data_IF_241382129723
#
_entry.id   IF_241382129723
#
_cell.length_a   1.000
_cell.length_b   1.000
_cell.length_c   1.000
_cell.angle_alpha   90.00
_cell.angle_beta   90.00
_cell.angle_gamma   90.00
#
_symmetry.space_group_name_H-M   'P 1'
#
loop_
_entity.id
_entity.type
_entity.pdbx_description
1 polymer ?
#
# COMPACT_ATOMS: atom_id res chain seq x y z
N UNK A 1 17.51 -17.72 -8.00
CA UNK A 1 16.14 -18.02 -7.44
C UNK A 1 15.26 -17.92 -8.33
N UNK A 2 14.35 -18.60 -8.32
CA UNK A 2 13.22 -18.61 -9.37
C UNK A 2 12.07 -18.33 -9.30
N UNK A 3 11.80 -19.31 -7.92
CA UNK A 3 10.79 -19.39 -7.30
C UNK A 3 10.32 -18.99 -5.60
N UNK A 4 9.30 -18.27 -5.35
CA UNK A 4 9.17 -17.84 -3.62
C UNK A 4 8.43 -16.79 -3.74
N UNK A 5 8.42 -16.19 -2.63
CA UNK A 5 7.43 -15.02 -2.40
C UNK A 5 8.06 -13.84 -2.11
N UNK A 6 7.61 -12.69 -2.76
CA UNK A 6 7.95 -11.13 -1.93
C UNK A 6 7.11 -10.27 -1.61
N UNK A 7 7.77 -10.02 -0.22
CA UNK A 7 6.57 -9.72 0.38
C UNK A 7 7.35 -7.97 0.74
N UNK A 8 6.15 -7.34 0.18
CA UNK A 8 6.37 -5.62 0.34
C UNK A 8 5.62 -5.08 1.56
N UNK A 9 6.14 -4.44 2.21
CA UNK A 9 5.35 -4.26 3.62
C UNK A 9 6.06 -2.46 3.42
N UNK A 10 4.82 -1.38 4.27
CA UNK A 10 4.88 -0.61 4.06
C UNK A 10 5.50 -0.02 6.12
N UNK A 11 6.56 0.53 6.46
CA UNK A 11 6.75 0.63 8.14
C UNK A 11 6.12 1.95 8.11
N UNK A 12 5.00 2.53 8.71
CA UNK A 12 4.34 3.08 9.16
C UNK A 12 2.62 2.67 9.23
N UNK A 13 2.33 4.11 10.56
CA UNK A 13 0.95 3.68 10.76
C UNK A 13 -0.28 4.44 9.91
N UNK A 14 0.33 5.23 8.79
CA UNK A 14 -0.34 6.36 8.03
C UNK A 14 -0.05 5.53 6.57
N UNK A 15 0.53 4.74 6.20
CA UNK A 15 0.69 4.49 4.76
C UNK A 15 0.38 2.92 4.41
N UNK A 16 0.42 2.29 3.24
CA UNK A 16 -0.19 1.37 3.17
C UNK A 16 0.70 0.61 1.43
N UNK A 17 0.31 -0.57 1.37
CA UNK A 17 0.71 -0.65 0.29
C UNK A 17 -0.75 -1.67 -0.61
N UNK A 18 -0.43 -1.34 -1.52
CA UNK A 18 -2.02 -1.62 -2.34
C UNK A 18 -1.31 -2.07 -3.94
N UNK A 19 -1.53 -2.99 -4.01
CA UNK A 19 -1.92 -4.07 -5.54
C UNK A 19 -2.91 -3.69 -6.36
N UNK A 20 -2.58 -2.64 -7.65
CA UNK A 20 -3.91 -2.40 -8.57
C UNK A 20 -3.44 -2.28 -9.89
N UNK A 21 -4.24 -1.53 -10.55
CA UNK A 21 -3.83 -1.63 -11.94
C UNK A 21 -3.04 0.20 -12.35
N UNK A 22 -2.22 -0.06 -13.09
CA UNK A 22 -1.41 0.41 -13.56
C UNK A 22 -1.35 1.49 -14.65
N UNK A 23 -2.30 1.11 -15.21
CA UNK A 23 -2.19 1.75 -17.25
C UNK A 23 -2.58 2.88 -17.05
N UNK A 24 -4.32 2.76 -16.46
CA UNK A 24 -5.04 4.14 -16.35
C UNK A 24 -5.21 4.51 -15.52
N UNK A 25 -4.26 6.02 -15.48
CA UNK A 25 -3.97 6.54 -14.32
C UNK A 25 -5.57 6.95 -13.58
N UNK A 26 -6.78 6.88 -14.22
CA UNK A 26 -7.79 7.37 -13.67
C UNK A 26 -8.44 6.40 -11.94
N UNK A 27 -7.77 5.03 -12.46
CA UNK A 27 -7.72 3.84 -11.55
C UNK A 27 -7.35 4.52 -9.85
N UNK A 28 -5.85 5.14 -9.69
CA UNK A 28 -5.38 5.81 -8.51
C UNK A 28 -6.45 6.71 -7.99
N UNK A 29 -6.82 7.55 -9.16
CA UNK A 29 -7.42 8.85 -8.47
C UNK A 29 -8.78 8.56 -8.05
N UNK A 30 -9.52 7.64 -8.69
CA UNK A 30 -10.27 7.41 -8.28
C UNK A 30 -10.57 5.96 -6.70
N UNK A 31 -9.16 5.43 -6.23
CA UNK A 31 -9.16 4.82 -5.02
C UNK A 31 -9.04 5.87 -4.18
N UNK A 32 -8.06 7.17 -4.21
CA UNK A 32 -8.12 7.99 -3.54
C UNK A 32 -9.36 8.60 -2.65
N UNK A 33 -10.29 9.12 -4.58
CA UNK A 33 -11.58 9.84 -4.25
C UNK A 33 -12.04 8.75 -3.32
N UNK A 34 -12.47 7.45 -3.27
CA UNK A 34 -13.42 6.29 -2.69
C UNK A 34 -12.77 6.72 -1.62
N UNK A 35 -11.27 6.63 -1.06
CA UNK A 35 -11.01 6.27 0.39
C UNK A 35 -10.92 7.52 0.91
N UNK A 36 -11.27 8.65 0.40
CA UNK A 36 -11.90 10.18 0.83
C UNK A 36 -13.09 10.64 1.27
N UNK A 37 -14.08 9.59 0.52
CA UNK A 37 -15.63 9.37 0.69
C UNK A 37 -15.79 8.31 2.02
N UNK A 38 -14.90 7.44 2.19
CA UNK A 38 -15.34 6.41 3.32
C UNK A 38 -14.60 7.10 4.43
N UNK A 39 -13.91 7.90 4.40
CA UNK A 39 -13.26 8.02 5.66
C UNK A 39 -12.66 9.50 5.32
N UNK A 40 -13.38 10.05 5.96
CA UNK A 40 -13.40 11.57 5.43
C UNK A 40 -12.12 12.46 7.04
N UNK A 41 -11.86 13.81 6.52
CA UNK A 41 -10.64 14.07 7.27
C UNK A 41 -11.61 14.34 8.44
N UNK A 42 -11.25 14.78 9.98
CA UNK A 42 -12.01 15.37 10.74
C UNK A 42 -13.22 15.05 11.62
N UNK A 43 -13.27 13.91 11.62
CA UNK A 43 -14.21 12.97 12.06
C UNK A 43 -14.12 12.28 13.16
N UNK A 44 -12.53 11.89 13.47
CA UNK A 44 -12.52 10.90 14.69
C UNK A 44 -11.49 11.30 15.52
N UNK A 45 -11.45 10.32 16.87
CA UNK A 45 -11.20 10.78 18.32
C UNK A 45 -9.92 11.35 18.15
N UNK A 46 -9.10 10.43 17.13
CA UNK A 46 -7.74 10.42 17.02
C UNK A 46 -6.86 12.32 16.29
N UNK A 47 -7.95 12.77 15.67
CA UNK A 47 -7.62 14.06 15.82
C UNK A 47 -7.61 14.73 16.86
N UNK A 48 -8.12 14.64 17.95
CA UNK A 48 -7.72 15.26 18.90
C UNK A 48 -6.16 15.42 19.16
N UNK A 49 -5.66 14.54 18.62
CA UNK A 49 -3.64 14.41 18.86
C UNK A 49 -3.24 15.06 17.96
N UNK A 50 -3.12 14.09 17.04
CA UNK A 50 -2.48 14.49 15.45
C UNK A 50 -2.76 15.46 14.50
N UNK A 51 -4.59 15.13 14.64
CA UNK A 51 -5.74 15.50 13.38
C UNK A 51 -5.35 14.94 12.02
N UNK A 52 -5.08 13.18 12.53
CA UNK A 52 -4.63 12.57 10.96
C UNK A 52 -5.26 10.96 11.63
N UNK A 53 -6.82 11.18 12.20
CA UNK A 53 -7.46 10.04 12.60
C UNK A 53 -7.82 9.24 11.18
N UNK A 54 -8.14 10.08 9.86
CA UNK A 54 -8.38 9.27 9.06
C UNK A 54 -7.32 8.52 8.29
N UNK A 55 -6.12 9.34 8.62
CA UNK A 55 -4.86 8.61 7.62
C UNK A 55 -4.42 7.47 8.45
N UNK A 56 -4.59 6.97 9.63
CA UNK A 56 -4.80 6.01 10.48
C UNK A 56 -5.83 4.75 9.90
N UNK A 57 -6.94 5.21 9.52
CA UNK A 57 -8.05 3.99 9.29
C UNK A 57 -8.08 3.88 7.80
N UNK A 58 -7.45 4.83 6.77
CA UNK A 58 -7.15 4.48 5.67
C UNK A 58 -6.01 3.39 5.45
N UNK A 59 -4.90 3.81 6.33
CA UNK A 59 -3.85 2.82 5.85
C UNK A 59 -4.27 1.10 6.96
N UNK A 60 -4.94 1.34 7.48
CA UNK A 60 -5.23 -0.17 7.97
C UNK A 60 -6.80 -0.51 7.38
N UNK A 61 -7.06 0.33 6.17
CA UNK A 61 -8.39 -0.26 5.68
C UNK A 61 -7.70 -1.38 4.56
N UNK A 62 -6.51 -0.44 4.10
CA UNK A 62 -6.03 -1.11 2.53
C UNK A 62 -4.65 -1.76 3.11
N UNK A 63 -4.31 -1.76 4.07
CA UNK A 63 -3.44 -2.56 4.59
C UNK A 63 -1.47 -2.09 4.67
N UNK A 64 -1.15 -2.75 5.38
CA UNK A 64 0.54 -2.50 5.24
C UNK A 64 1.40 -3.05 4.01
N UNK A 65 1.13 -4.56 3.78
CA UNK A 65 1.67 -5.44 3.01
C UNK A 65 0.88 -6.00 2.31
N UNK A 66 1.55 -6.56 1.20
CA UNK A 66 1.16 -7.27 -0.40
C UNK A 66 1.84 -8.62 0.23
N UNK A 67 1.84 -9.62 -0.64
CA UNK A 67 2.58 -10.85 -0.78
C UNK A 67 2.70 -11.48 -2.13
N UNK A 68 3.61 -11.53 -2.86
CA UNK A 68 3.25 -11.58 -4.23
C UNK A 68 4.26 -12.70 -4.17
N UNK A 69 3.69 -13.89 -5.17
CA UNK A 69 4.18 -14.53 -5.87
C UNK A 69 5.67 -14.58 -6.65
N UNK A 70 6.87 -15.24 -6.66
CA UNK A 70 7.75 -14.94 -7.92
C UNK A 70 7.67 -16.73 -8.51
N UNK A 71 7.86 -16.12 -9.56
CA UNK A 71 8.01 -17.63 -10.46
C UNK A 71 8.72 -17.53 -11.94
N UNK A 72 9.88 -18.30 -11.88
CA UNK A 72 10.47 -18.23 -12.99
C UNK A 72 10.95 -16.66 -13.03
N UNK A 73 11.58 -16.29 -11.66
CA UNK A 73 12.61 -15.42 -11.58
C UNK A 73 11.88 -13.92 -11.68
N UNK A 74 10.32 -13.84 -11.93
CA UNK A 74 9.61 -12.62 -11.65
C UNK A 74 8.52 -12.67 -10.86
N UNK A 75 8.20 -11.22 -10.64
CA UNK A 75 7.09 -11.11 -9.85
C UNK A 75 5.59 -11.72 -10.68
N UNK A 76 5.14 -12.34 -9.93
CA UNK A 76 3.46 -13.19 -10.55
C UNK A 76 2.12 -12.13 -10.36
N UNK A 77 2.78 -10.60 -11.06
CA UNK A 77 1.78 -9.48 -11.30
C UNK A 77 0.85 -9.95 -12.64
N UNK A 78 -0.06 -9.68 -13.16
CA UNK A 78 -0.58 -9.52 -13.97
C UNK A 78 -0.04 -8.61 -14.96
N UNK A 79 -0.42 -8.52 -16.10
CA UNK A 79 -0.13 -7.00 -17.05
C UNK A 79 -0.47 -5.85 -16.35
N UNK A 80 -1.80 -6.14 -15.95
CA UNK A 80 -2.33 -4.47 -15.45
C UNK A 80 -2.02 -3.92 -13.95
N UNK A 81 -1.40 -5.11 -13.22
CA UNK A 81 -0.82 -4.89 -11.82
C UNK A 81 0.38 -4.29 -11.75
N UNK A 82 -0.09 -3.19 -10.50
CA UNK A 82 1.42 -2.50 -10.38
C UNK A 82 1.12 -2.66 -8.64
N UNK A 83 1.85 -2.25 -7.93
CA UNK A 83 2.68 -1.80 -6.62
C UNK A 83 2.63 -0.51 -6.55
N UNK A 84 1.68 0.04 -5.85
CA UNK A 84 1.66 1.18 -4.67
C UNK A 84 1.85 1.52 -3.67
N UNK A 85 3.15 2.59 -3.78
CA UNK A 85 2.83 3.02 -2.23
C UNK A 85 1.44 3.75 -2.03
N UNK A 86 1.20 3.89 -0.85
CA UNK A 86 -0.18 5.07 -0.82
C UNK A 86 0.19 5.60 1.01
N UNK A 87 0.27 7.02 0.08
CA UNK A 87 0.83 7.95 1.59
C UNK A 87 -0.88 8.91 1.48
N UNK A 88 -0.92 8.60 2.72
CA UNK A 88 -1.70 9.06 3.43
C UNK A 88 -1.84 9.99 4.45
N UNK A 89 -0.45 10.49 4.55
CA UNK A 89 -0.67 11.65 5.39
C UNK A 89 0.98 12.12 5.33
N UNK A 90 0.85 12.71 4.04
CA UNK A 90 2.05 13.58 3.66
C UNK A 90 1.74 15.03 3.47
N UNK A 91 2.98 15.96 3.29
CA UNK A 91 4.30 15.04 3.10
C UNK A 91 5.13 14.78 3.58
N UNK A 92 6.18 13.57 4.01
CA UNK A 92 7.07 12.98 4.78
C UNK A 92 8.41 13.11 4.28
N UNK A 93 9.48 13.17 4.86
CA UNK A 93 10.91 13.53 4.58
C UNK A 93 11.42 12.13 4.02
N UNK A 94 10.96 10.85 5.16
CA UNK A 94 11.44 9.63 4.76
C UNK A 94 10.40 8.87 4.95
N UNK A 95 10.22 8.18 3.80
CA UNK A 95 9.43 6.20 4.14
C UNK A 95 9.92 5.07 3.92
N UNK A 96 9.59 4.04 4.93
CA UNK A 96 10.67 3.28 4.44
C UNK A 96 9.62 1.82 4.20
N UNK A 97 9.83 1.54 3.19
CA UNK A 97 8.94 -0.04 2.74
C UNK A 97 10.48 -1.09 2.46
N UNK A 98 9.80 -1.95 3.58
CA UNK A 98 11.02 -3.23 3.95
C UNK A 98 10.42 -4.65 2.56
N UNK A 99 11.22 -4.79 1.53
CA UNK A 99 11.05 -5.78 1.03
C UNK A 99 11.92 -7.21 1.11
N UNK A 100 11.05 -8.51 1.13
CA UNK A 100 11.44 -9.60 1.72
C UNK A 100 11.50 -10.73 0.94
N UNK A 101 12.31 -11.00 0.08
CA UNK A 101 12.08 -12.21 -0.35
C UNK A 101 12.11 -13.44 0.07
N UNK A 102 10.90 -14.72 -0.04
CA UNK A 102 11.81 -15.83 0.77
C UNK A 102 11.95 -17.05 -1.40
N UNK A 103 12.97 -17.59 -0.92
CA UNK A 103 13.09 -18.03 -1.99
C UNK A 103 12.70 -19.39 -2.09
N UNK A 104 12.24 -20.27 -2.53
CA UNK A 104 12.04 -21.44 -2.77
C UNK A 104 12.70 -22.25 -2.40
N UNK A 105 12.56 -23.62 -2.25
CA UNK A 105 13.79 -24.54 -2.26
C UNK A 105 14.25 -25.03 -3.07
N UNK A 106 15.35 -25.60 -3.87
CA UNK A 106 15.53 -26.31 -4.78
C UNK A 106 15.65 -27.46 -4.83
#
# INVERSE_FOLDING_TARGET
MRDGLCAVYARGATAAIMIQENWDESVPLDAVSLLRTLVPRGAWLHDAQDGNGDAHLKAGLVGPSETIPIADGELGLSRWQGIFFCEFDGPRSAREVVVTILADRE
#
